data_IF_952743861076
#
_entry.id   IF_952743861076
#
_cell.length_a   1.000
_cell.length_b   1.000
_cell.length_c   1.000
_cell.angle_alpha   90.00
_cell.angle_beta   90.00
_cell.angle_gamma   90.00
#
_symmetry.space_group_name_H-M   'P 1'
#
loop_
_entity.id
_entity.type
_entity.pdbx_description
1 polymer ?
#
# COMPACT_ATOMS: atom_id res chain seq x y z
N UNK A 1 28.66 -22.71 12.28
CA UNK A 1 28.48 -21.18 12.25
C UNK A 1 27.15 -20.75 12.30
N UNK A 2 26.90 -20.21 12.99
CA UNK A 2 25.43 -19.16 13.40
C UNK A 2 25.04 -18.54 12.26
N UNK A 3 23.38 -18.26 11.72
CA UNK A 3 23.43 -17.73 10.67
C UNK A 3 23.39 -16.06 11.29
N UNK A 4 24.33 -15.14 10.44
CA UNK A 4 24.04 -13.76 10.99
C UNK A 4 22.73 -13.29 9.91
N UNK A 5 22.40 -12.48 11.07
CA UNK A 5 21.07 -12.14 11.21
C UNK A 5 20.73 -10.72 10.41
N UNK A 6 20.66 -10.50 9.09
CA UNK A 6 21.04 -9.41 8.30
C UNK A 6 19.87 -8.48 8.92
N UNK A 7 20.29 -7.33 9.85
CA UNK A 7 19.35 -6.48 10.30
C UNK A 7 18.45 -6.17 8.98
N UNK A 8 17.27 -5.79 8.66
CA UNK A 8 16.38 -5.45 7.95
C UNK A 8 16.65 -3.98 7.77
N UNK A 9 17.09 -3.05 7.71
CA UNK A 9 17.36 -1.98 7.47
C UNK A 9 15.82 -0.78 6.73
N UNK A 10 15.23 -0.16 7.67
CA UNK A 10 13.81 0.64 6.42
C UNK A 10 14.04 2.22 7.26
N UNK A 11 13.49 3.23 6.46
CA UNK A 11 13.55 4.02 6.51
C UNK A 11 12.78 4.59 7.89
N UNK A 12 13.02 5.70 8.41
CA UNK A 12 12.28 6.06 9.97
C UNK A 12 11.12 6.87 9.10
N UNK A 13 10.15 6.62 10.12
CA UNK A 13 8.66 7.38 9.48
C UNK A 13 8.76 8.79 9.73
N UNK A 14 9.57 9.57 10.39
CA UNK A 14 9.98 11.11 10.37
C UNK A 14 10.83 11.48 9.40
N UNK A 15 11.46 11.40 9.60
CA UNK A 15 13.24 11.69 8.65
C UNK A 15 13.35 10.90 7.27
N UNK A 16 12.86 9.62 6.97
CA UNK A 16 12.98 8.81 5.99
C UNK A 16 14.47 8.06 5.77
N UNK A 17 15.34 8.60 7.13
CA UNK A 17 16.88 7.90 7.66
C UNK A 17 17.01 6.48 7.90
N UNK A 18 18.01 5.62 6.59
CA UNK A 18 17.76 3.93 7.67
C UNK A 18 18.16 4.04 8.74
N UNK A 19 17.16 3.13 9.22
CA UNK A 19 17.39 2.36 10.68
C UNK A 19 17.38 1.15 10.92
N UNK A 20 17.81 0.34 12.18
CA UNK A 20 16.91 -0.64 12.38
C UNK A 20 16.09 -0.80 13.18
N UNK A 21 15.91 0.12 13.70
CA UNK A 21 15.06 0.99 15.43
C UNK A 21 13.80 0.54 14.69
N UNK A 22 13.28 0.15 15.71
CA UNK A 22 11.75 0.08 15.20
C UNK A 22 10.92 -0.18 16.74
N UNK A 23 10.22 0.59 16.75
CA UNK A 23 9.23 0.80 17.93
C UNK A 23 9.21 -0.96 18.49
N UNK A 24 9.28 -0.75 20.08
CA UNK A 24 9.34 -1.93 20.65
C UNK A 24 8.04 -2.60 20.84
N UNK A 25 6.71 -2.11 20.93
CA UNK A 25 5.29 -2.14 21.15
C UNK A 25 4.89 -3.10 19.83
N UNK A 26 4.84 -2.49 18.88
CA UNK A 26 3.96 -3.19 17.26
C UNK A 26 5.04 -3.76 16.26
N UNK A 27 6.57 -3.51 16.52
CA UNK A 27 7.86 -4.28 15.97
C UNK A 27 7.17 -3.81 14.15
N UNK A 28 6.64 -2.88 13.96
CA UNK A 28 6.17 -2.26 12.58
C UNK A 28 6.60 -1.22 12.14
N UNK A 29 7.03 -0.36 12.65
CA UNK A 29 7.25 1.48 12.19
C UNK A 29 8.82 1.41 13.08
N UNK A 30 9.54 1.90 11.78
CA UNK A 30 10.66 2.51 12.24
C UNK A 30 11.60 3.87 12.55
N UNK A 31 11.99 4.01 13.64
CA UNK A 31 12.08 5.61 14.10
C UNK A 31 13.45 5.51 14.27
N UNK A 32 14.47 6.26 13.74
CA UNK A 32 15.83 6.18 13.78
C UNK A 32 16.40 6.84 15.79
N UNK A 33 15.36 7.45 16.25
CA UNK A 33 15.42 7.67 17.14
C UNK A 33 14.04 8.37 18.20
N UNK A 34 14.52 7.71 19.65
CA UNK A 34 13.00 8.29 20.76
C UNK A 34 12.30 9.59 20.40
N UNK A 35 13.08 10.47 19.40
CA UNK A 35 12.64 11.85 19.60
C UNK A 35 11.09 11.51 18.36
N UNK A 36 11.81 11.47 17.26
CA UNK A 36 11.04 10.65 16.05
C UNK A 36 9.58 10.14 16.70
N UNK A 37 9.66 8.90 17.31
CA UNK A 37 9.10 8.39 17.82
C UNK A 37 8.00 8.81 18.82
N UNK A 38 8.43 9.60 19.68
CA UNK A 38 7.77 10.43 20.35
C UNK A 38 6.52 11.81 19.39
N UNK A 39 7.14 12.15 18.54
CA UNK A 39 6.64 13.12 17.68
C UNK A 39 5.66 12.20 16.96
N UNK A 40 5.95 10.81 16.51
CA UNK A 40 5.00 10.02 15.88
C UNK A 40 3.82 9.63 16.75
N UNK A 41 4.22 9.56 18.12
CA UNK A 41 3.61 8.70 19.10
C UNK A 41 1.64 9.10 19.09
N UNK A 42 1.45 10.35 18.84
CA UNK A 42 -0.14 10.84 18.69
C UNK A 42 -0.88 10.27 17.93
N UNK A 43 -0.21 9.74 16.46
CA UNK A 43 -0.80 9.47 15.50
C UNK A 43 -0.51 7.60 15.57
N UNK A 44 0.73 6.88 15.38
CA UNK A 44 1.22 5.92 15.54
C UNK A 44 0.49 5.10 16.87
N UNK A 45 0.35 5.76 17.80
CA UNK A 45 -0.52 5.02 18.79
C UNK A 45 -2.12 4.42 18.52
N UNK A 46 -2.65 4.97 17.52
CA UNK A 46 -3.44 4.51 16.61
C UNK A 46 -3.85 3.10 16.16
N UNK A 47 -2.57 2.85 15.73
CA UNK A 47 -2.18 1.73 14.90
C UNK A 47 -1.28 1.32 15.22
N UNK A 48 -0.70 1.32 16.82
CA UNK A 48 0.42 0.62 17.28
C UNK A 48 -0.59 -0.13 18.31
N UNK A 49 -0.47 -1.52 17.24
CA UNK A 49 -0.85 -3.11 17.84
C UNK A 49 0.03 -3.77 17.99
N UNK A 50 0.65 -4.57 19.16
CA UNK A 50 1.43 -5.48 19.34
C UNK A 50 1.21 -6.97 18.49
N UNK A 51 2.26 -7.65 18.07
CA UNK A 51 1.90 -8.73 17.16
C UNK A 51 1.27 -9.63 17.19
N UNK A 52 1.42 -10.01 18.37
CA UNK A 52 0.13 -10.86 19.23
C UNK A 52 -1.14 -10.45 19.31
N UNK A 53 -1.56 -9.24 19.32
CA UNK A 53 -3.02 -8.89 19.87
C UNK A 53 -3.71 -9.12 18.66
N UNK A 54 -2.80 -8.42 16.62
CA UNK A 54 -3.22 -8.42 16.35
C UNK A 54 -3.05 -9.77 15.01
N UNK A 55 -2.85 -10.70 15.85
CA UNK A 55 -3.00 -12.34 15.66
C UNK A 55 -4.05 -12.51 16.30
N UNK A 56 -4.54 -12.22 17.26
CA UNK A 56 -5.39 -12.75 18.16
C UNK A 56 -7.28 -12.55 17.24
N UNK A 57 -6.87 -11.22 16.99
CA UNK A 57 -8.01 -10.23 16.25
C UNK A 57 -8.46 -11.00 15.13
N UNK A 58 -7.02 -11.26 14.34
CA UNK A 58 -7.01 -11.42 12.78
C UNK A 58 -7.83 -13.10 12.60
N UNK A 59 -7.78 -13.86 13.76
CA UNK A 59 -7.98 -15.23 14.15
C UNK A 59 -9.79 -15.45 14.55
N UNK A 60 -10.18 -14.39 15.35
CA UNK A 60 -11.14 -13.67 15.71
C UNK A 60 -12.09 -13.63 14.36
N UNK A 61 -11.81 -12.75 13.70
CA UNK A 61 -12.37 -12.11 12.21
C UNK A 61 -12.43 -13.31 11.16
N UNK A 62 -12.07 -14.27 11.18
CA UNK A 62 -12.44 -15.82 9.74
C UNK A 62 -13.66 -15.85 9.79
N UNK A 63 -14.09 -15.56 8.50
CA UNK A 63 -15.15 -16.42 8.29
C UNK A 63 -15.13 -17.55 8.28
N UNK A 64 -16.28 -18.54 7.94
CA UNK A 64 -16.04 -19.76 7.63
C UNK A 64 -15.76 -20.25 6.31
N UNK A 65 -15.14 -19.43 5.18
CA UNK A 65 -14.81 -19.75 4.39
C UNK A 65 -13.52 -19.51 4.13
N UNK A 66 -12.58 -18.67 4.94
CA UNK A 66 -11.39 -18.80 4.87
C UNK A 66 -10.97 -20.10 6.09
N UNK A 67 -11.72 -20.92 6.33
CA UNK A 67 -11.30 -22.07 7.24
C UNK A 67 -11.14 -23.17 6.09
N UNK A 68 -12.21 -22.98 4.97
CA UNK A 68 -12.33 -24.26 4.08
C UNK A 68 -11.68 -24.51 2.73
N UNK A 69 -10.52 -23.31 2.57
CA UNK A 69 -9.36 -23.72 1.66
C UNK A 69 -10.23 -22.99 0.32
N UNK A 70 -10.89 -22.21 -0.23
CA UNK A 70 -11.45 -21.57 -1.23
C UNK A 70 -11.91 -20.30 -0.60
N UNK A 71 -10.42 -19.62 -1.00
CA UNK A 71 -10.72 -18.35 -0.30
C UNK A 71 -10.62 -17.12 -1.61
N UNK A 72 -11.44 -17.21 -2.93
CA UNK A 72 -11.47 -16.20 -3.44
C UNK A 72 -12.71 -15.12 -2.94
N UNK A 73 -12.78 -14.01 -2.85
CA UNK A 73 -13.54 -12.71 -2.65
C UNK A 73 -12.98 -11.76 -3.32
N UNK A 74 -14.79 -11.23 -3.36
CA UNK A 74 -14.12 -9.80 -4.61
C UNK A 74 -14.10 -8.52 -3.66
N UNK A 75 -13.36 -7.08 -4.46
CA UNK A 75 -13.54 -6.15 -3.50
C UNK A 75 -14.23 -5.45 -4.43
N UNK A 76 -14.53 -4.02 -3.96
CA UNK A 76 -14.48 -2.60 -5.02
C UNK A 76 -13.10 -2.15 -5.13
N UNK A 77 -12.42 -2.07 -6.18
CA UNK A 77 -11.03 -0.98 -6.19
C UNK A 77 -11.62 0.35 -7.72
N UNK A 78 -10.60 1.37 -6.82
CA UNK A 78 -10.92 1.86 -7.89
C UNK A 78 -10.08 2.29 -9.24
N UNK A 79 -10.31 2.11 -10.48
CA UNK A 79 -9.67 2.11 -11.77
C UNK A 79 -9.64 3.61 -12.19
N UNK A 80 -8.37 3.88 -12.39
CA UNK A 80 -8.01 5.14 -13.38
C UNK A 80 -7.77 4.70 -14.59
N UNK A 81 -8.76 4.30 -15.71
CA UNK A 81 -8.21 3.74 -16.89
C UNK A 81 -7.62 4.81 -17.32
N UNK A 82 -6.97 4.26 -18.86
CA UNK A 82 -5.89 4.96 -19.45
C UNK A 82 -6.96 5.74 -20.54
N UNK A 83 -8.17 4.93 -20.84
CA UNK A 83 -8.72 4.66 -22.59
C UNK A 83 -10.06 6.09 -22.27
N UNK A 84 -9.85 6.77 -20.81
CA UNK A 84 -11.41 7.38 -20.29
C UNK A 84 -10.84 8.73 -19.02
N UNK A 85 -11.95 9.56 -19.73
CA UNK A 85 -11.09 10.46 -18.62
C UNK A 85 -11.91 10.41 -16.94
N UNK A 86 -12.48 9.48 -16.78
CA UNK A 86 -13.61 9.27 -15.58
C UNK A 86 -13.03 8.21 -14.76
N UNK A 87 -12.89 7.79 -13.60
CA UNK A 87 -12.45 6.68 -12.89
C UNK A 87 -13.54 6.16 -12.78
N UNK A 88 -13.62 4.63 -11.96
CA UNK A 88 -14.77 3.89 -11.60
C UNK A 88 -14.40 2.76 -11.12
N UNK A 89 -15.42 2.32 -10.08
CA UNK A 89 -15.37 0.91 -9.76
C UNK A 89 -15.18 -0.05 -10.09
N UNK A 90 -14.36 -0.83 -9.64
CA UNK A 90 -14.27 -2.46 -10.62
C UNK A 90 -14.14 -3.35 -9.22
N UNK A 91 -14.83 -4.58 -9.97
CA UNK A 91 -14.77 -5.45 -8.83
C UNK A 91 -13.18 -6.48 -9.28
N UNK A 92 -12.74 -6.48 -8.20
CA UNK A 92 -11.29 -7.29 -8.17
C UNK A 92 -11.37 -8.34 -7.08
N UNK A 93 -10.79 -9.53 -7.65
CA UNK A 93 -10.78 -10.73 -6.99
C UNK A 93 -9.77 -10.85 -6.71
N UNK A 94 -9.45 -11.09 -5.34
CA UNK A 94 -8.57 -11.33 -4.09
C UNK A 94 -8.47 -12.85 -3.46
N UNK A 95 -7.26 -13.11 -3.65
CA UNK A 95 -7.13 -14.78 -3.32
C UNK A 95 -5.96 -14.94 -2.19
N UNK A 96 -6.80 -15.36 -1.27
CA UNK A 96 -6.04 -15.55 -0.26
C UNK A 96 -5.06 -16.58 -0.36
N UNK A 97 -3.37 -16.39 -0.02
CA UNK A 97 -2.50 -17.07 0.35
C UNK A 97 -1.45 -17.43 1.60
N UNK A 98 -1.03 -18.58 1.94
CA UNK A 98 -0.47 -18.58 2.81
C UNK A 98 1.07 -18.57 2.39
N UNK A 99 2.11 -17.75 2.94
CA UNK A 99 3.69 -17.66 2.42
C UNK A 99 4.33 -18.47 3.13
N UNK A 100 4.72 -19.66 2.77
CA UNK A 100 5.32 -21.01 3.70
C UNK A 100 6.43 -20.63 4.33
N UNK A 101 7.26 -19.82 3.46
CA UNK A 101 8.73 -19.01 4.04
C UNK A 101 9.09 -18.04 5.10
N UNK A 102 7.91 -17.16 5.08
CA UNK A 102 7.95 -16.08 6.22
C UNK A 102 7.43 -16.00 7.56
N UNK A 103 8.45 -15.93 8.16
CA UNK A 103 8.27 -15.88 9.76
C UNK A 103 8.08 -14.77 10.01
N UNK A 104 7.80 -13.84 9.06
CA UNK A 104 7.55 -12.32 9.47
C UNK A 104 6.06 -12.19 9.11
N UNK A 105 6.14 -13.49 8.49
CA UNK A 105 4.08 -13.19 7.82
C UNK A 105 3.34 -14.01 9.06
N UNK A 106 2.96 -13.41 10.20
CA UNK A 106 1.99 -14.09 11.11
C UNK A 106 0.98 -14.33 10.75
N UNK A 107 0.51 -14.42 9.11
CA UNK A 107 -1.24 -15.05 9.04
C UNK A 107 -1.65 -15.18 7.44
N UNK A 108 -2.35 -15.21 6.99
CA UNK A 108 -2.56 -15.23 5.22
C UNK A 108 -2.20 -13.81 5.06
N UNK A 109 -1.92 -13.98 3.58
CA UNK A 109 -2.33 -12.90 2.71
C UNK A 109 -3.16 -12.69 1.73
N UNK A 110 -3.92 -11.66 1.20
CA UNK A 110 -4.74 -11.46 -0.06
C UNK A 110 -3.52 -11.11 -1.00
N UNK A 111 -3.62 -11.57 -2.28
CA UNK A 111 -3.23 -11.19 -3.53
C UNK A 111 -4.78 -10.95 -4.58
N UNK A 112 -4.19 -9.96 -4.73
CA UNK A 112 -5.00 -9.30 -5.63
C UNK A 112 -5.26 -9.47 -7.14
N UNK A 113 -5.94 -9.96 -7.74
CA UNK A 113 -5.70 -10.73 -9.18
C UNK A 113 -5.74 -9.41 -9.92
N UNK A 114 -4.76 -9.01 -10.58
CA UNK A 114 -4.56 -7.67 -11.17
C UNK A 114 -4.16 -7.57 -12.84
N UNK A 115 -4.23 -8.92 -13.09
CA UNK A 115 -3.80 -9.23 -14.56
C UNK A 115 -4.89 -8.48 -15.62
N UNK A 116 -6.09 -8.86 -15.04
CA UNK A 116 -6.93 -8.25 -16.27
C UNK A 116 -6.98 -6.42 -16.10
N UNK A 117 -6.57 -6.03 -15.27
CA UNK A 117 -6.10 -4.46 -15.25
C UNK A 117 -5.19 -3.99 -15.93
N UNK A 118 -4.02 -4.54 -15.54
CA UNK A 118 -2.55 -4.36 -15.40
C UNK A 118 -1.75 -5.10 -16.80
N UNK A 119 -2.70 -5.98 -17.04
CA UNK A 119 -1.36 -7.03 -18.18
C UNK A 119 -1.20 -7.50 -17.65
N UNK A 120 -1.66 -8.92 -18.26
CA UNK A 120 -1.17 -10.79 -17.64
C UNK A 120 0.48 -10.35 -17.67
N UNK A 121 0.96 -11.13 -16.77
CA UNK A 121 2.22 -11.46 -16.35
C UNK A 121 3.98 -10.20 -16.63
N UNK A 122 2.91 -8.82 -16.38
CA UNK A 122 3.69 -8.09 -16.21
C UNK A 122 4.25 -7.15 -14.87
N UNK A 123 5.31 -7.02 -14.47
CA UNK A 123 5.49 -6.58 -12.89
C UNK A 123 4.77 -5.37 -12.34
N UNK A 124 4.41 -5.12 -11.24
CA UNK A 124 2.86 -4.20 -11.22
C UNK A 124 3.61 -3.25 -9.92
N UNK A 125 4.15 -2.27 -10.08
CA UNK A 125 4.80 -0.99 -9.37
C UNK A 125 3.82 -0.92 -8.17
N UNK A 126 4.30 -0.43 -7.19
CA UNK A 126 3.05 -0.20 -5.69
C UNK A 126 3.67 0.87 -4.90
N UNK A 127 2.47 0.96 -4.08
CA UNK A 127 2.85 2.58 -3.07
C UNK A 127 1.56 1.70 -2.26
N UNK A 128 2.20 2.29 -0.80
CA UNK A 128 1.38 2.31 0.43
C UNK A 128 0.65 3.43 0.33
N UNK A 129 -0.60 4.07 0.31
CA UNK A 129 -0.47 5.37 0.84
C UNK A 129 -1.18 5.44 2.36
N UNK A 130 -0.50 5.97 3.24
CA UNK A 130 -1.04 6.21 4.67
C UNK A 130 -1.58 7.26 5.18
N UNK A 131 -0.95 8.75 4.43
CA UNK A 131 -1.42 9.57 4.28
C UNK A 131 -2.60 10.37 3.55
N UNK A 132 -2.88 11.78 3.63
CA UNK A 132 -4.08 12.04 3.11
C UNK A 132 -3.16 12.79 1.23
N UNK A 133 -1.90 12.50 1.78
CA UNK A 133 -1.21 13.10 0.13
C UNK A 133 -0.25 12.06 -0.11
N UNK A 134 -0.61 10.63 0.82
CA UNK A 134 0.47 9.78 0.15
C UNK A 134 1.78 9.71 1.19
N UNK A 135 2.41 11.41 1.38
CA UNK A 135 3.81 11.10 1.61
C UNK A 135 3.46 11.89 3.42
N UNK A 136 2.84 13.15 3.35
CA UNK A 136 2.77 14.23 4.01
C UNK A 136 1.21 14.06 4.60
N UNK A 137 0.48 15.49 5.52
CA UNK A 137 -0.62 15.49 5.91
C UNK A 137 -1.11 14.39 6.80
N UNK A 138 -2.64 14.52 7.15
CA UNK A 138 -2.62 13.33 8.27
C UNK A 138 -3.10 11.81 7.82
N UNK A 139 -2.92 10.67 8.55
CA UNK A 139 -2.89 9.66 8.74
C UNK A 139 -4.46 9.41 8.02
N UNK A 140 -4.64 8.26 7.17
CA UNK A 140 -6.35 8.05 6.79
C UNK A 140 -6.40 7.00 7.75
N UNK A 141 -5.66 6.42 8.74
CA UNK A 141 -6.28 5.36 9.70
C UNK A 141 -6.56 4.06 8.63
N UNK A 142 -6.17 4.15 7.30
CA UNK A 142 -5.91 2.49 6.32
C UNK A 142 -5.12 2.89 5.87
N UNK A 143 -4.34 1.66 4.74
CA UNK A 143 -3.37 1.91 3.63
C UNK A 143 -4.33 1.46 2.49
N UNK A 144 -4.47 2.69 1.45
CA UNK A 144 -5.07 2.76 0.31
C UNK A 144 -3.26 2.13 -0.40
N UNK A 145 -3.58 1.21 -0.98
CA UNK A 145 -2.91 0.08 -1.96
C UNK A 145 -2.97 0.88 -3.25
N UNK A 146 -2.08 1.63 -3.82
CA UNK A 146 -1.59 1.60 -5.54
C UNK A 146 -1.23 1.26 -6.09
N UNK A 147 -1.76 0.56 -7.91
CA UNK A 147 -0.94 -0.40 -8.43
C UNK A 147 -0.98 -0.02 -9.55
N UNK A 148 0.44 -0.06 -10.16
CA UNK A 148 0.19 0.27 -11.99
C UNK A 148 1.25 -0.96 -13.00
N UNK A 149 0.86 -0.75 -13.88
CA UNK A 149 2.25 -1.10 -14.62
C UNK A 149 3.65 -0.94 -14.42
N UNK A 150 5.03 -1.57 -14.02
CA UNK A 150 5.91 -0.91 -13.44
C UNK A 150 6.88 -0.35 -14.41
N UNK A 151 6.83 -0.99 -15.62
CA UNK A 151 7.28 -0.52 -17.06
C UNK A 151 6.95 0.73 -17.80
N UNK A 152 5.77 1.40 -17.44
CA UNK A 152 5.10 2.17 -18.48
C UNK A 152 5.82 3.60 -18.83
N UNK A 153 7.10 3.78 -18.47
CA UNK A 153 7.60 4.46 -18.43
C UNK A 153 8.73 4.25 -19.91
N UNK A 154 8.85 3.11 -20.18
CA UNK A 154 10.04 2.45 -21.20
C UNK A 154 8.99 1.20 -22.44
N UNK A 155 8.12 1.03 -22.04
CA UNK A 155 7.27 0.30 -22.74
C UNK A 155 6.23 0.70 -24.15
N UNK A 156 6.46 2.12 -24.09
CA UNK A 156 5.36 2.92 -24.69
C UNK A 156 3.65 2.78 -24.57
N UNK A 157 3.64 2.59 -23.51
CA UNK A 157 2.00 2.49 -22.72
C UNK A 157 1.78 3.90 -22.89
N UNK A 158 0.07 4.10 -23.08
CA UNK A 158 -0.36 5.06 -23.18
C UNK A 158 -0.78 6.00 -22.62
N UNK A 159 -0.35 7.14 -22.57
CA UNK A 159 -1.19 8.39 -21.56
C UNK A 159 -1.93 7.92 -20.98
N UNK A 160 -2.10 7.72 -19.41
CA UNK A 160 -3.38 7.89 -18.91
C UNK A 160 -4.17 8.84 -18.64
N UNK A 161 -5.18 9.21 -19.70
CA UNK A 161 -6.01 10.18 -19.62
C UNK A 161 -7.18 10.39 -18.52
N UNK A 162 -7.12 9.55 -17.78
CA UNK A 162 -7.99 9.55 -15.92
C UNK A 162 -7.07 10.17 -15.29
N UNK A 163 -5.92 10.44 -15.08
CA UNK A 163 -4.84 11.04 -14.52
C UNK A 163 -4.65 12.21 -14.63
N UNK A 164 -4.46 12.60 -15.92
CA UNK A 164 -4.94 13.92 -16.59
C UNK A 164 -5.93 14.59 -16.04
N UNK A 165 -6.88 13.90 -16.25
CA UNK A 165 -8.20 15.17 -15.78
C UNK A 165 -7.95 15.01 -14.54
N UNK A 166 -8.19 13.91 -13.34
CA UNK A 166 -8.05 14.55 -11.83
C UNK A 166 -7.19 14.64 -11.18
N UNK A 167 -6.35 14.98 -12.01
CA UNK A 167 -4.95 16.47 -11.57
C UNK A 167 -4.68 17.57 -12.36
N UNK A 168 -5.59 17.77 -13.37
CA UNK A 168 -5.87 18.86 -13.75
C UNK A 168 -4.42 19.06 -14.55
N UNK A 169 -3.72 17.81 -14.48
CA UNK A 169 -2.31 17.90 -15.87
C UNK A 169 -1.46 17.93 -14.78
N UNK A 170 -1.90 18.24 -13.65
CA UNK A 170 -0.27 18.60 -12.52
C UNK A 170 0.22 17.38 -12.12
N UNK A 171 0.13 16.42 -12.36
CA UNK A 171 0.89 14.90 -11.81
C UNK A 171 2.60 15.30 -12.22
N UNK A 172 3.63 14.65 -11.32
CA UNK A 172 4.64 15.22 -11.79
C UNK A 172 5.51 14.64 -13.09
N UNK A 173 4.95 12.82 -13.50
CA UNK A 173 5.54 12.42 -14.71
C UNK A 173 3.73 12.15 -15.20
N UNK A 174 4.09 11.85 -16.79
CA UNK A 174 3.31 11.34 -17.38
C UNK A 174 3.03 9.75 -16.99
N UNK A 175 2.12 9.34 -16.25
CA UNK A 175 1.46 8.09 -15.55
C UNK A 175 1.26 7.46 -16.98
N UNK A 176 1.32 6.21 -17.03
CA UNK A 176 1.06 5.48 -18.48
C UNK A 176 0.09 4.32 -18.36
N UNK A 177 -0.95 3.59 -19.00
CA UNK A 177 -1.73 2.66 -18.55
C UNK A 177 -2.51 3.04 -17.80
N UNK A 178 -3.43 1.78 -17.23
CA UNK A 178 -4.42 1.57 -15.91
C UNK A 178 -3.57 1.63 -14.65
N UNK A 179 -3.87 2.29 -13.86
CA UNK A 179 -3.56 2.46 -12.40
C UNK A 179 -4.82 1.57 -11.36
N UNK A 180 -4.84 1.11 -10.36
CA UNK A 180 -5.90 0.90 -9.89
C UNK A 180 -5.32 0.84 -8.32
N UNK A 181 -6.51 0.83 -7.33
CA UNK A 181 -6.48 1.25 -6.21
C UNK A 181 -7.11 0.43 -5.62
N UNK A 182 -7.06 0.06 -4.08
CA UNK A 182 -8.00 -0.81 -3.57
C UNK A 182 -7.48 -0.79 -1.85
N UNK A 183 -7.94 -0.92 -0.82
CA UNK A 183 -7.75 -0.50 0.80
C UNK A 183 -6.98 -2.12 1.47
N UNK A 184 -6.49 -1.73 1.96
CA UNK A 184 -5.65 -3.20 3.00
C UNK A 184 -5.51 -2.31 4.42
N UNK A 185 -5.62 -3.78 5.07
CA UNK A 185 -5.64 -3.60 6.18
C UNK A 185 -4.21 -3.31 7.46
N UNK A 186 -3.88 -2.81 8.07
CA UNK A 186 -2.53 -2.31 8.87
C UNK A 186 -2.78 -3.43 9.78
N UNK A 187 -1.48 -3.88 10.21
CA UNK A 187 -0.20 -3.42 9.47
C UNK A 187 -0.05 -4.82 8.25
N UNK A 188 -0.04 -3.59 6.68
CA UNK A 188 0.29 -4.78 5.96
C UNK A 188 1.79 -5.93 5.86
N UNK A 189 2.50 -5.59 6.52
CA UNK A 189 4.32 -6.33 7.02
C UNK A 189 3.19 -7.30 7.66
N UNK A 190 2.44 -7.79 7.84
CA UNK A 190 2.12 -8.82 8.81
C UNK A 190 0.85 -9.48 8.15
N UNK A 191 -0.66 -8.57 8.20
CA UNK A 191 -1.81 -9.00 7.33
C UNK A 191 -2.09 -8.02 6.44
N UNK A 192 -1.78 -8.36 5.10
CA UNK A 192 -2.88 -7.97 3.87
C UNK A 192 -3.86 -8.22 3.32
N UNK A 193 -4.73 -7.49 4.17
CA UNK A 193 -6.15 -7.57 4.29
C UNK A 193 -6.64 -7.22 2.96
N UNK A 194 -7.19 -7.40 1.51
CA UNK A 194 -7.60 -6.66 0.33
C UNK A 194 -9.43 -6.09 1.31
N UNK A 195 -9.60 -4.69 0.87
CA UNK A 195 -10.63 -4.30 1.43
C UNK A 195 -11.59 -3.57 0.28
N UNK A 196 -12.64 -2.92 0.28
CA UNK A 196 -13.66 -1.92 -0.92
C UNK A 196 -12.58 -0.63 -0.75
N UNK A 197 -12.54 0.03 -1.42
CA UNK A 197 -12.09 1.19 -1.81
C UNK A 197 -13.80 2.06 -1.79
N UNK A 198 -13.55 3.50 -1.39
CA UNK A 198 -14.78 4.37 -1.20
C UNK A 198 -14.76 5.20 -1.95
N UNK A 199 -15.56 6.36 -2.56
CA UNK A 199 -15.95 7.47 -3.65
C UNK A 199 -14.76 8.62 -2.38
N UNK A 200 -13.96 8.18 -1.57
CA UNK A 200 -13.31 9.31 -0.56
C UNK A 200 -12.09 9.09 -0.71
N UNK A 201 -11.13 8.01 -1.53
CA UNK A 201 -10.09 7.58 -1.65
C UNK A 201 -9.88 8.45 -2.93
N UNK A 202 -10.34 8.53 -3.81
CA UNK A 202 -9.87 9.08 -5.19
C UNK A 202 -9.40 10.66 -4.96
N UNK A 203 -10.08 11.27 -3.97
CA UNK A 203 -9.51 12.63 -3.37
C UNK A 203 -7.40 12.19 -2.81
N UNK A 204 -7.05 10.88 -1.88
CA UNK A 204 -6.09 10.73 -1.88
C UNK A 204 -5.04 10.07 -2.88
N UNK A 205 -5.88 9.45 -4.03
CA UNK A 205 -5.09 9.17 -5.20
C UNK A 205 -4.57 10.62 -6.08
N UNK A 206 -5.49 11.62 -6.15
CA UNK A 206 -5.06 12.47 -6.77
C UNK A 206 -3.96 13.08 -5.71
N UNK A 207 -4.81 13.84 -4.87
CA UNK A 207 -3.30 14.35 -3.95
C UNK A 207 -1.96 13.51 -4.20
N UNK A 208 -1.64 12.29 -3.82
CA UNK A 208 -0.09 11.69 -3.93
C UNK A 208 -0.27 11.70 -5.46
N UNK A 209 -0.96 11.71 -6.91
CA UNK A 209 -0.17 11.80 -8.05
C UNK A 209 0.28 12.97 -8.55
N UNK A 210 -0.24 13.93 -7.12
CA UNK A 210 0.22 15.94 -7.52
C UNK A 210 1.73 15.67 -6.71
N UNK A 211 1.15 15.35 -5.84
CA UNK A 211 2.64 15.44 -4.85
C UNK A 211 4.17 14.66 -5.08
N UNK A 212 3.45 13.29 -5.75
CA UNK A 212 4.48 12.61 -5.95
C UNK A 212 6.45 13.01 -6.12
N UNK A 213 6.20 13.77 -7.28
CA UNK A 213 8.00 13.90 -7.60
C UNK A 213 8.01 15.55 -7.35
N UNK A 214 7.47 16.09 -6.26
CA UNK A 214 7.79 17.12 -5.44
C UNK A 214 8.88 16.65 -4.49
N UNK A 215 8.48 15.84 -4.04
CA UNK A 215 9.81 15.27 -2.89
C UNK A 215 11.07 14.46 -3.60
N UNK A 216 10.94 13.82 -5.21
CA UNK A 216 12.23 13.03 -5.64
C UNK A 216 12.92 14.27 -6.04
N UNK A 217 12.30 15.81 -6.34
CA UNK A 217 13.08 17.16 -6.36
C UNK A 217 13.90 17.12 -4.77
N UNK A 218 12.87 17.19 -3.76
CA UNK A 218 13.94 18.04 -2.47
C UNK A 218 14.72 16.90 -1.96
N UNK A 219 14.92 15.45 -2.51
CA UNK A 219 16.10 14.72 -1.99
C UNK A 219 17.40 14.51 -3.16
N UNK A 220 17.29 15.09 -4.47
CA UNK A 220 17.99 15.04 -5.40
C UNK A 220 18.68 16.31 -5.46
N UNK A 221 18.69 17.48 -5.00
CA UNK A 221 19.59 18.59 -5.05
C UNK A 221 20.56 18.76 -3.76
#
# INVERSE_FOLDING_TARGET
MPPVASETQQSCAICNKLTAKKCSRCMTTFYCSEEHQKQAWKRHKLACLPPAKALSDIVKTRSQAERDGDSKFVVDAILLPWDSDTPRFVKVVCEMYTHPDDEYSLGFQHRALLDPFLGAGQFHGSVDLRTATGYDGPPLGYTLMLRWQDMFLNNGSPLNRCVVKITDGKAYHPWGGNLIAYRVDEPVSMVARCKDSKAEDLAVLTAYLVEYGKRVRAMGG
#
